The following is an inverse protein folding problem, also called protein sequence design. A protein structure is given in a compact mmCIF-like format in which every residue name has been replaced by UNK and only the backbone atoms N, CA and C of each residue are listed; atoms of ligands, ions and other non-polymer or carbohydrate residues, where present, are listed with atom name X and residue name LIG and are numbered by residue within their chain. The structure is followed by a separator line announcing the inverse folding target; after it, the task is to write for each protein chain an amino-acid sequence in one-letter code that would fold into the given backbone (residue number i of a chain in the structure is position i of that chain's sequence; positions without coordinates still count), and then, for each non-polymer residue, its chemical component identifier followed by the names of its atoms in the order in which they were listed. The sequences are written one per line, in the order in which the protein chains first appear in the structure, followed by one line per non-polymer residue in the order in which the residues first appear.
data_IF_939973673264
#
_entry.id   IF_939973673264
#
_cell.length_a   1.000
_cell.length_b   1.000
_cell.length_c   1.000
_cell.angle_alpha   90.00
_cell.angle_beta   90.00
_cell.angle_gamma   90.00
#
_symmetry.space_group_name_H-M   'P 1'
#
loop_
_entity.id
_entity.type
_entity.pdbx_description
1 polymer ?
#
# COMPACT_ATOMS: atom_id res chain seq x y z
N UNK A 1 15.71 14.56 3.46
CA UNK A 1 16.82 14.90 3.90
C UNK A 1 17.75 13.91 3.86
N UNK A 2 17.90 12.54 4.70
CA UNK A 2 19.13 11.28 4.35
C UNK A 2 20.03 11.16 3.38
N UNK A 3 19.29 11.81 2.00
CA UNK A 3 20.02 11.25 0.97
C UNK A 3 19.45 10.03 0.21
N UNK A 4 18.81 9.03 1.25
CA UNK A 4 18.66 7.74 0.53
C UNK A 4 17.67 7.75 -0.54
N UNK A 5 16.24 8.64 -0.71
CA UNK A 5 15.32 8.80 -1.74
C UNK A 5 15.61 9.52 -3.10
N UNK A 6 16.81 10.79 -2.66
CA UNK A 6 17.70 10.91 -4.27
C UNK A 6 18.47 9.76 -4.43
N UNK A 7 19.04 8.90 -3.98
CA UNK A 7 20.03 7.74 -4.17
C UNK A 7 19.27 7.32 -4.95
N UNK A 8 17.81 6.13 -4.66
CA UNK A 8 17.28 5.45 -5.27
C UNK A 8 16.55 5.86 -6.51
N UNK A 9 16.29 7.11 -6.62
CA UNK A 9 16.08 7.71 -8.13
C UNK A 9 16.91 7.55 -8.93
N UNK A 10 18.33 8.47 -8.43
CA UNK A 10 19.51 8.40 -9.61
C UNK A 10 19.78 7.08 -9.66
N UNK A 11 20.14 5.89 -9.03
CA UNK A 11 20.00 4.68 -9.18
C UNK A 11 19.17 3.83 -10.23
N UNK A 12 18.19 4.15 -9.47
CA UNK A 12 16.78 3.51 -10.06
C UNK A 12 16.72 3.76 -11.58
N UNK A 13 16.87 5.18 -11.85
CA UNK A 13 16.97 5.72 -13.11
C UNK A 13 18.06 5.25 -14.08
N UNK A 14 18.95 4.87 -13.92
CA UNK A 14 20.17 4.00 -14.60
C UNK A 14 20.17 2.62 -14.67
N UNK A 15 19.18 1.66 -14.01
CA UNK A 15 19.03 0.85 -13.84
C UNK A 15 17.73 -0.06 -14.41
N UNK A 16 16.47 1.05 -14.15
CA UNK A 16 15.09 0.51 -14.93
C UNK A 16 15.07 1.32 -16.27
N UNK A 17 14.46 0.35 -17.07
CA UNK A 17 14.26 1.27 -18.65
C UNK A 17 13.02 1.68 -17.95
N UNK A 18 12.19 2.63 -18.81
CA UNK A 18 11.24 3.62 -18.20
C UNK A 18 9.87 2.29 -18.92
N UNK A 19 10.38 2.17 -19.91
CA UNK A 19 9.31 1.19 -20.64
C UNK A 19 8.40 0.22 -20.01
N UNK A 20 9.21 -0.63 -19.03
CA UNK A 20 8.91 -1.69 -18.13
C UNK A 20 8.98 -1.28 -16.38
N UNK A 21 9.34 0.48 -16.71
CA UNK A 21 9.11 0.94 -14.77
C UNK A 21 7.89 0.65 -14.06
N UNK A 22 6.45 1.15 -14.73
CA UNK A 22 5.45 0.45 -14.03
C UNK A 22 4.92 -1.01 -13.74
N UNK A 23 5.28 -1.79 -14.50
CA UNK A 23 5.64 -3.57 -14.20
C UNK A 23 6.49 -3.68 -13.34
N UNK A 24 7.45 -3.02 -13.51
CA UNK A 24 8.97 -3.81 -12.14
C UNK A 24 8.31 -3.03 -10.99
N UNK A 25 7.69 -1.67 -11.21
CA UNK A 25 7.57 -1.36 -9.60
C UNK A 25 6.45 -1.91 -8.70
N UNK A 26 5.62 -2.57 -9.88
CA UNK A 26 4.27 -3.58 -9.54
C UNK A 26 4.85 -4.58 -9.08
N UNK A 27 5.74 -5.52 -9.60
CA UNK A 27 6.26 -6.87 -9.40
C UNK A 27 7.17 -6.81 -7.78
N UNK A 28 8.12 -5.45 -7.44
CA UNK A 28 8.95 -4.56 -6.67
C UNK A 28 8.16 -4.89 -5.36
N UNK A 29 7.20 -4.17 -5.27
CA UNK A 29 6.38 -4.06 -4.61
C UNK A 29 5.28 -5.23 -4.33
N UNK A 30 5.26 -6.43 -4.98
CA UNK A 30 4.28 -7.53 -4.71
C UNK A 30 5.53 -8.49 -3.95
N UNK A 31 7.33 -8.57 -4.31
CA UNK A 31 7.75 -9.42 -3.58
C UNK A 31 8.19 -8.81 -2.36
N UNK A 32 8.23 -7.76 -2.37
CA UNK A 32 8.49 -6.87 -0.77
C UNK A 32 7.55 -7.27 0.16
N UNK A 33 5.86 -7.05 -0.24
CA UNK A 33 4.96 -7.05 0.07
C UNK A 33 4.86 -8.57 0.51
N UNK A 34 5.14 -9.30 -0.29
CA UNK A 34 4.86 -10.89 0.40
C UNK A 34 5.97 -11.03 1.55
N UNK A 35 7.20 -10.58 1.51
CA UNK A 35 8.48 -10.72 2.71
C UNK A 35 7.62 -10.17 4.04
N UNK A 36 7.39 -8.96 3.74
CA UNK A 36 6.63 -8.26 5.00
C UNK A 36 5.85 -8.12 5.56
N UNK A 37 4.92 -8.97 4.51
CA UNK A 37 2.83 -9.59 4.81
C UNK A 37 2.58 -7.96 5.25
N UNK A 38 2.72 -6.98 4.92
CA UNK A 38 2.35 -5.40 4.94
C UNK A 38 2.35 -4.81 3.63
N UNK A 39 1.29 -4.34 3.10
CA UNK A 39 1.36 -3.43 2.44
C UNK A 39 2.06 -1.84 2.72
N UNK A 40 1.30 -1.70 3.68
CA UNK A 40 1.58 -0.70 4.29
C UNK A 40 3.32 0.12 4.71
N UNK A 41 3.49 -1.18 5.10
CA UNK A 41 4.99 -1.24 5.18
C UNK A 41 5.89 -0.91 4.01
N UNK A 42 5.04 -2.00 2.69
CA UNK A 42 6.09 -2.01 1.43
C UNK A 42 5.86 -0.66 0.80
N UNK A 43 4.68 0.08 0.83
CA UNK A 43 4.44 1.34 0.13
C UNK A 43 5.39 2.61 1.39
N UNK A 44 5.52 2.45 1.93
CA UNK A 44 6.08 3.55 2.84
C UNK A 44 7.75 3.06 2.92
N UNK A 45 8.05 2.38 2.52
CA UNK A 45 9.43 1.92 2.07
C UNK A 45 9.98 2.13 0.79
N UNK A 46 9.84 1.22 -0.17
CA UNK A 46 10.00 0.83 -1.34
C UNK A 46 9.07 1.30 -2.37
N UNK A 47 8.16 1.67 -1.85
CA UNK A 47 6.87 2.90 -2.42
C UNK A 47 7.50 3.92 -2.32
N UNK A 48 7.70 4.70 -2.01
CA UNK A 48 8.17 5.98 -2.14
C UNK A 48 9.43 6.55 -2.78
N UNK A 49 10.64 5.18 -2.67
CA UNK A 49 11.64 5.48 -3.67
C UNK A 49 11.23 5.15 -5.12
N UNK A 50 10.15 4.17 -5.60
CA UNK A 50 9.48 3.94 -6.81
C UNK A 50 8.84 5.35 -7.37
N UNK A 51 7.98 5.68 -6.26
CA UNK A 51 7.38 7.15 -6.39
C UNK A 51 8.35 8.23 -7.24
N UNK A 52 9.28 8.35 -6.70
CA UNK A 52 10.24 9.45 -6.93
C UNK A 52 10.78 9.03 -8.69
N UNK A 53 11.61 7.59 -8.65
CA UNK A 53 11.97 7.21 -9.38
C UNK A 53 10.77 7.77 -10.56
N UNK A 54 9.47 7.17 -10.58
CA UNK A 54 8.66 7.17 -12.03
C UNK A 54 8.55 8.65 -12.05
N UNK A 55 8.42 9.60 -11.03
CA UNK A 55 7.81 10.92 -11.32
C UNK A 55 9.24 11.87 -12.27
N UNK A 56 10.22 11.06 -12.12
CA UNK A 56 11.92 11.36 -12.72
C UNK A 56 11.91 10.94 -13.99
N UNK A 57 11.13 9.68 -13.93
CA UNK A 57 10.80 9.00 -15.22
C UNK A 57 9.62 9.49 -15.98
N UNK A 58 8.89 10.75 -15.85
CA UNK A 58 7.68 11.26 -16.58
C UNK A 58 6.22 10.58 -16.45
N UNK A 59 6.49 9.98 -15.57
CA UNK A 59 5.07 8.80 -15.02
C UNK A 59 4.55 10.07 -14.64
N UNK A 60 2.64 9.98 -15.01
CA UNK A 60 1.64 10.69 -14.07
C UNK A 60 1.82 10.07 -12.56
N UNK A 61 1.01 10.63 -10.90
CA UNK A 61 1.89 10.20 -9.95
C UNK A 61 0.64 9.24 -10.35
N UNK A 62 -0.74 9.07 -10.38
CA UNK A 62 -1.87 8.00 -10.44
C UNK A 62 -1.72 6.60 -11.16
N UNK A 63 -0.75 6.58 -12.15
CA UNK A 63 -0.17 5.62 -13.00
C UNK A 63 1.01 4.71 -11.94
N UNK A 64 1.76 5.85 -11.05
CA UNK A 64 3.18 5.13 -10.50
C UNK A 64 2.29 4.83 -9.08
N UNK A 65 1.51 5.28 -8.17
CA UNK A 65 1.03 5.17 -6.98
C UNK A 65 0.04 4.03 -7.57
N UNK A 66 -0.57 3.78 -8.68
CA UNK A 66 -1.95 2.85 -8.91
C UNK A 66 -1.16 1.27 -9.16
N UNK A 67 0.57 1.36 -9.67
CA UNK A 67 1.22 0.01 -9.83
C UNK A 67 1.71 -0.45 -8.47
N UNK A 68 2.37 0.26 -7.19
CA UNK A 68 2.65 0.47 -6.40
C UNK A 68 1.67 -0.20 -5.34
N UNK A 69 0.76 0.66 -4.95
CA UNK A 69 -0.63 -0.60 -4.67
C UNK A 69 -0.67 -1.40 -4.84
N UNK A 70 -0.89 -1.38 -6.67
CA UNK A 70 -1.78 -2.67 -6.76
C UNK A 70 -0.46 -4.40 -6.02
N UNK A 71 0.79 -3.62 -6.18
CA UNK A 71 1.64 -4.75 -5.97
C UNK A 71 1.93 -5.17 -4.59
N UNK A 72 1.81 -4.23 -3.96
CA UNK A 72 1.72 -4.12 -2.11
C UNK A 72 0.73 -4.89 -1.73
N UNK A 73 -0.10 -4.64 -2.41
CA UNK A 73 -1.42 -5.36 -1.83
C UNK A 73 -1.71 -6.82 -2.80
N UNK A 74 -1.36 -7.12 -3.50
CA UNK A 74 -1.16 -8.06 -4.12
C UNK A 74 -0.09 -9.06 -3.37
N UNK A 75 1.05 -8.52 -2.96
CA UNK A 75 1.83 -8.76 -1.88
C UNK A 75 1.34 -9.47 -0.24
N UNK A 76 0.53 -8.66 0.33
CA UNK A 76 -0.03 -8.54 1.40
C UNK A 76 -0.82 -9.86 1.55
N UNK A 77 -1.92 -9.83 0.39
CA UNK A 77 -2.72 -10.85 0.48
C UNK A 77 -2.66 -12.09 0.26
N UNK A 78 -1.52 -12.49 0.21
CA UNK A 78 -0.48 -14.02 -0.13
C UNK A 78 0.10 -14.44 0.41
N UNK A 79 0.77 -13.39 1.94
CA UNK A 79 1.74 -13.16 2.69
C UNK A 79 1.39 -14.52 4.26
N UNK A 80 1.60 -15.25 4.44
CA UNK A 80 1.56 -15.82 5.79
C UNK A 80 1.91 -14.99 6.81
N UNK A 81 2.56 -13.47 6.58
CA UNK A 81 2.53 -12.88 7.30
C UNK A 81 1.45 -11.83 7.98
N UNK A 82 0.56 -11.63 7.13
CA UNK A 82 -0.59 -10.41 6.82
C UNK A 82 -1.31 -10.81 7.47
N UNK A 83 -1.59 -10.03 8.31
CA UNK A 83 -2.53 -9.91 9.87
C UNK A 83 -4.37 -9.66 9.51
N UNK A 84 -4.42 -9.31 7.87
CA UNK A 84 -5.55 -9.49 7.13
C UNK A 84 -6.11 -10.66 7.14
N UNK A 85 -4.52 -11.61 6.47
CA UNK A 85 -4.85 -12.92 5.71
C UNK A 85 -5.34 -13.69 6.46
N UNK A 86 -4.38 -13.56 8.19
CA UNK A 86 -4.90 -14.42 9.13
C UNK A 86 -6.12 -13.91 9.54
N UNK A 87 -6.62 -12.62 10.48
CA UNK A 87 -7.55 -12.70 10.45
C UNK A 87 -9.29 -12.96 9.45
N UNK A 88 -9.04 -13.18 8.37
CA UNK A 88 -10.09 -13.43 7.26
C UNK A 88 -10.17 -15.10 7.24
N UNK A 89 -8.87 -16.06 7.86
CA UNK A 89 -8.82 -16.94 8.16
C UNK A 89 -9.14 -17.30 9.45
N UNK A 90 -9.11 -16.96 10.34
CA UNK A 90 -9.27 -17.05 11.65
C UNK A 90 -10.86 -16.75 12.05
N UNK A 91 -11.48 -15.82 11.63
CA UNK A 91 -12.99 -15.70 11.59
C UNK A 91 -13.94 -16.63 11.17
N UNK A 92 -13.46 -16.76 9.71
CA UNK A 92 -14.14 -18.28 8.81
C UNK A 92 -13.84 -19.91 9.40
N UNK A 93 -13.02 -19.98 10.00
CA UNK A 93 -11.92 -20.87 10.68
C UNK A 93 -12.07 -22.24 9.45
N UNK A 94 -11.08 -21.19 8.78
CA UNK A 94 -10.32 -22.06 7.58
C UNK A 94 -8.77 -21.75 8.19
N UNK A 95 -8.11 -23.32 7.96
CA UNK A 95 -6.60 -22.82 7.84
C UNK A 95 -5.78 -22.23 7.32
N UNK A 96 -5.18 -21.32 7.64
CA UNK A 96 -3.88 -20.59 6.94
C UNK A 96 -3.55 -20.47 5.78
N UNK A 97 -2.79 -22.14 5.86
CA UNK A 97 -2.57 -22.16 4.16
C UNK A 97 -3.65 -22.84 3.09
N UNK A 98 -4.31 -23.43 3.88
CA UNK A 98 -5.54 -23.72 2.68
C UNK A 98 -6.43 -22.38 3.04
N UNK A 99 -6.27 -21.70 3.08
CA UNK A 99 -6.88 -20.12 2.57
C UNK A 99 -5.87 -19.62 1.39
N UNK A 100 -4.70 -19.24 2.42
CA UNK A 100 -4.13 -18.60 0.74
C UNK A 100 -3.41 -19.35 -0.26
N UNK A 101 -3.44 -20.87 -0.43
CA UNK A 101 -3.34 -22.02 -1.63
C UNK A 101 -4.86 -21.49 -2.55
N UNK A 102 -6.12 -21.51 -1.81
CA UNK A 102 -7.51 -21.15 -2.40
C UNK A 102 -7.71 -19.53 -3.03
N UNK A 103 -7.05 -18.64 -2.16
CA UNK A 103 -6.91 -17.37 -2.71
C UNK A 103 -5.93 -17.50 -4.06
N UNK A 104 -5.13 -18.28 -4.56
CA UNK A 104 -4.14 -18.03 -6.08
C UNK A 104 -5.47 -18.24 -7.16
N UNK A 105 -6.43 -18.93 -6.67
CA UNK A 105 -7.61 -18.57 -7.87
C UNK A 105 -8.19 -17.27 -8.10
N UNK A 106 -8.06 -16.71 -7.51
CA UNK A 106 -8.62 -15.57 -7.90
C UNK A 106 -7.47 -14.22 -8.01
N UNK A 107 -6.55 -14.53 -6.92
CA UNK A 107 -5.53 -13.16 -6.88
C UNK A 107 -4.59 -13.86 -8.08
N UNK A 108 -3.98 -14.49 -8.50
CA UNK A 108 -2.78 -14.65 -9.90
C UNK A 108 -3.48 -14.23 -10.76
N UNK A 109 -4.83 -14.76 -11.57
CA UNK A 109 -5.44 -13.89 -12.64
C UNK A 109 -5.26 -12.50 -12.11
N UNK A 110 -6.01 -12.09 -11.29
CA UNK A 110 -6.08 -10.52 -11.23
C UNK A 110 -4.85 -10.04 -11.47
N UNK A 111 -3.68 -10.20 -10.84
CA UNK A 111 -2.66 -10.08 -10.85
C UNK A 111 -2.08 -10.06 -12.06
N UNK A 112 -2.21 -11.27 -13.15
CA UNK A 112 -1.85 -11.22 -14.30
C UNK A 112 -1.84 -10.46 -15.21
N UNK A 113 -3.64 -9.77 -15.00
CA UNK A 113 -4.23 -8.59 -15.75
C UNK A 113 -3.72 -7.33 -15.47
N UNK A 114 -3.40 -6.79 -13.94
CA UNK A 114 -2.58 -6.04 -13.33
C UNK A 114 -1.17 -6.03 -14.39
N UNK A 115 -0.17 -6.89 -14.43
CA UNK A 115 0.98 -6.89 -15.09
C UNK A 115 0.79 -6.59 -16.22
N UNK A 116 -0.04 -7.53 -17.14
CA UNK A 116 -0.68 -6.60 -18.38
C UNK A 116 -0.93 -5.16 -18.69
N UNK A 117 -1.81 -4.75 -18.02
CA UNK A 117 -2.12 -3.40 -18.34
C UNK A 117 -0.94 -2.21 -17.58
N UNK A 118 -0.14 -2.69 -16.59
CA UNK A 118 1.11 -1.69 -16.44
C UNK A 118 2.25 -2.17 -17.62
N UNK A 119 3.11 -3.17 -18.29
CA UNK A 119 3.33 -3.53 -18.96
C UNK A 119 2.92 -3.02 -20.70
N UNK A 120 2.18 -2.79 -20.80
CA UNK A 120 1.40 -1.92 -22.16
C UNK A 120 1.49 -0.70 -21.58
N UNK A 121 0.72 -0.16 -20.66
CA UNK A 121 1.36 0.99 -20.43
C UNK A 121 2.23 1.81 -20.29
N UNK A 122 3.57 1.21 -19.66
CA UNK A 122 5.31 1.38 -19.62
C UNK A 122 5.26 1.69 -21.11
N UNK A 123 5.34 0.74 -21.73
CA UNK A 123 5.97 0.95 -22.93
C UNK A 123 5.10 1.98 -23.82
N UNK A 124 3.45 1.73 -23.53
CA UNK A 124 3.16 2.92 -24.89
C UNK A 124 3.37 4.89 -24.51
N UNK A 125 4.16 4.56 -22.97
CA UNK A 125 4.23 6.19 -22.56
C UNK A 125 6.18 6.51 -22.25
N UNK A 126 6.78 5.26 -22.80
CA UNK A 126 7.80 5.09 -22.74
C UNK A 126 8.53 6.92 -24.06
N UNK A 127 7.49 7.20 -24.80
CA UNK A 127 8.19 8.32 -25.73
C UNK A 127 8.71 9.54 -25.17
N UNK A 128 7.96 10.27 -23.98
CA UNK A 128 7.93 10.98 -22.96
C UNK A 128 8.87 11.39 -22.34
N UNK A 129 9.47 10.30 -21.71
CA UNK A 129 9.97 10.34 -20.62
C UNK A 129 11.81 10.37 -20.33
N UNK A 130 12.50 10.67 -21.59
CA UNK A 130 13.90 10.45 -21.40
C UNK A 130 14.38 11.91 -20.97
N UNK A 131 14.49 12.56 -21.29
CA UNK A 131 14.09 14.19 -21.33
C UNK A 131 14.05 14.82 -19.94
N UNK A 132 13.03 14.41 -19.25
CA UNK A 132 13.40 14.67 -17.95
C UNK A 132 14.22 14.12 -16.91
N UNK A 133 14.47 13.13 -17.37
CA UNK A 133 15.71 11.95 -16.37
C UNK A 133 16.58 12.59 -16.38
N UNK A 134 17.18 12.93 -17.47
CA UNK A 134 19.14 13.66 -17.48
C UNK A 134 18.50 15.49 -16.41
N UNK A 135 17.67 15.68 -16.43
CA UNK A 135 17.35 17.60 -15.17
C UNK A 135 17.53 16.83 -14.02
N UNK A 136 16.64 15.73 -13.51
CA UNK A 136 16.91 15.12 -11.67
C UNK A 136 18.15 14.49 -11.94
N UNK A 137 18.90 14.15 -12.96
CA UNK A 137 19.71 13.38 -11.87
C UNK A 137 20.94 14.53 -12.15
N UNK A 138 21.37 15.63 -12.82
CA UNK A 138 22.31 16.87 -12.94
C UNK A 138 21.97 17.40 -11.25
N UNK A 139 20.45 18.00 -11.02
CA UNK A 139 19.93 18.63 -9.64
C UNK A 139 20.18 17.32 -8.76
N UNK A 140 19.98 16.60 -8.66
CA UNK A 140 20.02 16.22 -7.43
C UNK A 140 21.41 15.24 -6.84
N UNK A 141 22.38 15.00 -8.05
CA UNK A 141 23.58 14.92 -7.78
C UNK A 141 24.38 16.31 -7.41
N UNK A 142 24.29 17.48 -7.79
CA UNK A 142 24.71 18.72 -7.39
C UNK A 142 24.21 19.25 -6.25
N UNK A 143 23.20 18.76 -5.45
CA UNK A 143 22.69 18.93 -3.74
C UNK A 143 22.89 17.77 -2.95
N UNK A 144 22.92 16.61 -3.29
CA UNK A 144 22.75 16.12 -2.28
C UNK A 144 24.48 15.04 -2.48
N UNK A 145 24.91 14.73 -1.11
CA UNK A 145 26.15 13.47 -1.12
C UNK A 145 25.72 12.11 -1.33
N UNK A 146 25.16 11.47 -2.30
CA UNK A 146 25.15 10.22 -2.95
C UNK A 146 26.07 9.47 -3.23
N UNK A 147 26.18 8.97 -1.62
CA UNK A 147 27.31 7.72 -1.14
C UNK A 147 26.46 6.38 -1.26
N UNK A 148 26.83 4.94 -2.00
CA UNK A 148 26.61 4.05 -1.71
C UNK A 148 25.92 4.08 -0.31
N UNK A 149 27.13 4.16 0.57
CA UNK A 149 26.56 3.80 1.71
C UNK A 149 25.26 4.23 2.43
N UNK A 150 24.81 5.28 1.58
CA UNK A 150 23.42 5.58 1.96
C UNK A 150 22.18 4.00 1.67
N UNK A 151 22.41 3.15 1.27
CA UNK A 151 21.81 2.10 0.91
C UNK A 151 21.66 1.33 2.26
N UNK A 152 23.05 1.32 3.17
CA UNK A 152 22.67 0.93 4.64
C UNK A 152 21.55 1.23 5.24
N UNK A 153 20.83 2.18 5.35
CA UNK A 153 19.53 2.62 6.00
C UNK A 153 18.59 1.58 5.34
N UNK A 154 18.12 1.78 4.04
CA UNK A 154 16.66 0.19 3.80
C UNK A 154 17.39 -1.10 3.64
N UNK A 155 19.00 -1.37 3.73
CA UNK A 155 19.32 -2.59 4.45
C UNK A 155 19.07 -2.86 6.02
N UNK A 156 19.73 -1.99 6.25
CA UNK A 156 18.78 -2.01 8.13
C UNK A 156 17.80 -2.43 8.12
N UNK A 157 16.68 -1.72 7.84
CA UNK A 157 15.20 -1.65 7.70
C UNK A 157 14.76 -2.65 7.46
N UNK A 158 15.16 -3.88 6.28
CA UNK A 158 14.66 -4.71 5.39
C UNK A 158 15.61 -5.53 6.61
N UNK A 159 16.76 -5.76 6.81
CA UNK A 159 17.01 -6.95 7.94
C UNK A 159 16.00 -6.47 8.92
N UNK A 160 15.57 -5.79 9.90
CA UNK A 160 14.69 -5.61 11.04
C UNK A 160 13.78 -6.47 10.35
N UNK A 161 12.98 -6.25 9.48
CA UNK A 161 11.21 -6.41 9.29
C UNK A 161 12.00 -8.52 9.04
N UNK A 162 12.78 -8.82 7.88
CA UNK A 162 13.21 -10.32 7.95
C UNK A 162 13.31 -10.90 9.30
N UNK A 163 14.03 -10.39 10.15
CA UNK A 163 14.12 -10.25 11.58
C UNK A 163 12.65 -10.26 12.51
N UNK A 164 11.86 -9.60 12.17
CA UNK A 164 10.44 -9.79 12.78
C UNK A 164 10.50 -9.23 13.81
N UNK A 165 11.34 -7.87 14.05
CA UNK A 165 11.64 -6.85 14.95
C UNK A 165 10.00 -6.27 15.03
N UNK A 166 9.11 -5.93 16.22
CA UNK A 166 7.98 -4.95 16.20
C UNK A 166 7.81 -4.12 15.23
N UNK A 167 6.99 -3.81 14.50
CA UNK A 167 6.87 -2.58 13.49
C UNK A 167 7.03 -1.12 13.72
N UNK A 168 6.95 -0.94 15.39
CA UNK A 168 6.50 0.73 15.85
C UNK A 168 8.84 0.40 16.31
N UNK A 169 9.13 -0.61 16.75
CA UNK A 169 10.75 -0.74 17.01
C UNK A 169 11.44 -0.63 15.59
N UNK A 170 11.25 -1.29 14.24
CA UNK A 170 11.95 -1.06 13.67
C UNK A 170 11.46 0.30 12.44
N UNK A 171 10.68 1.25 12.72
CA UNK A 171 10.64 2.45 12.18
C UNK A 171 11.15 3.15 13.23
N UNK A 172 11.27 3.15 14.36
CA UNK A 172 12.47 3.93 15.28
C UNK A 172 13.88 3.99 14.81
N UNK A 173 13.71 2.67 14.86
CA UNK A 173 15.59 2.44 14.54
C UNK A 173 15.32 2.97 13.36
N UNK A 174 14.65 2.83 12.49
CA UNK A 174 14.98 3.25 10.69
C UNK A 174 14.90 4.51 10.51
N UNK A 175 14.25 5.34 11.18
CA UNK A 175 14.24 6.91 11.46
C UNK A 175 15.45 7.12 12.06
N UNK A 176 15.60 6.66 13.22
CA UNK A 176 17.20 6.63 13.78
C UNK A 176 18.62 7.36 13.09
N UNK A 177 18.22 5.80 12.11
CA UNK A 177 19.55 5.52 11.30
C UNK A 177 19.49 6.60 9.94
N UNK A 178 18.44 6.73 9.55
CA UNK A 178 18.15 7.73 8.67
C UNK A 178 18.94 9.26 9.07
N UNK A 179 18.22 9.58 10.37
CA UNK A 179 18.76 10.55 11.37
C UNK A 179 20.21 11.10 11.39
N UNK A 180 21.11 9.90 11.59
CA UNK A 180 22.60 9.49 11.78
C UNK A 180 22.82 9.68 10.34
N UNK A 181 22.66 9.27 9.40
CA UNK A 181 22.82 9.37 8.02
C UNK A 181 22.91 10.65 7.23
N UNK A 182 21.84 11.54 7.95
CA UNK A 182 21.42 12.65 7.41
C UNK A 182 22.81 14.09 7.81
N UNK A 183 23.02 13.44 9.51
CA UNK A 183 23.90 13.78 10.12
C UNK A 183 25.43 13.68 9.57
N UNK A 184 25.92 12.44 8.82
CA UNK A 184 26.90 12.47 8.18
C UNK A 184 27.26 12.83 6.79
N UNK A 185 26.51 12.43 6.47
CA UNK A 185 26.45 12.69 4.70
C UNK A 185 25.65 14.02 3.88
N UNK A 186 24.38 14.62 4.70
CA UNK A 186 23.86 15.85 4.36
C UNK A 186 23.97 17.18 5.19
N UNK A 187 25.18 17.21 6.07
CA UNK A 187 25.44 18.21 6.86
C UNK A 187 24.92 19.82 5.89
N UNK A 188 25.32 20.18 5.02
CA UNK A 188 25.09 21.15 4.31
C UNK A 188 23.25 21.52 4.41
N UNK A 189 22.99 20.14 3.65
CA UNK A 189 21.77 20.35 4.21
C UNK A 189 20.45 20.43 5.18
N UNK A 190 21.13 20.27 5.98
CA UNK A 190 20.33 20.44 7.31
C UNK A 190 21.02 21.90 8.11
N UNK A 191 21.86 22.60 8.04
CA UNK A 191 22.17 24.02 8.07
C UNK A 191 20.93 24.95 6.88
N UNK A 192 20.65 24.38 6.17
CA UNK A 192 19.50 24.89 5.03
C UNK A 192 18.40 24.80 5.78
N UNK A 193 17.96 23.39 5.88
CA UNK A 193 16.54 23.48 7.04
C UNK A 193 16.66 24.20 8.21
N UNK A 194 17.64 24.02 8.92
CA UNK A 194 17.43 24.75 9.85
C UNK A 194 17.71 26.57 9.98
N UNK A 195 17.66 26.99 8.49
CA UNK A 195 17.64 28.63 8.66
C UNK A 195 18.62 29.10 9.13
N UNK A 196 19.78 28.59 9.02
CA UNK A 196 20.80 28.88 9.78
C UNK A 196 22.16 28.97 8.68
N UNK A 197 22.96 30.16 8.42
CA UNK A 197 24.51 29.78 8.04
C UNK A 197 25.35 29.24 9.00
N UNK A 198 24.71 29.33 10.45
CA UNK A 198 26.39 29.09 11.51
C UNK A 198 26.03 27.36 11.65
N UNK A 199 27.31 26.85 11.01
CA UNK A 199 28.02 25.69 11.04
C UNK A 199 27.80 25.02 12.43
N UNK A 200 26.91 25.76 13.61
CA UNK A 200 27.24 25.05 15.27
C UNK A 200 26.02 23.90 15.13
N UNK A 201 27.05 22.79 16.28
CA UNK A 201 26.23 21.51 16.67
C UNK A 201 25.10 21.95 17.33
N UNK A 202 24.38 23.33 17.60
CA UNK A 202 23.20 23.65 17.73
C UNK A 202 22.13 23.41 16.61
N UNK A 203 22.48 24.15 15.02
CA UNK A 203 21.98 24.30 14.14
C UNK A 203 21.90 23.15 13.36
N UNK A 204 22.91 22.28 13.86
CA UNK A 204 22.88 20.68 13.09
C UNK A 204 21.56 19.92 13.62
N UNK A 205 21.55 20.11 15.14
CA UNK A 205 20.60 19.50 16.13
C UNK A 205 19.29 19.96 15.66
N UNK A 206 19.28 21.25 16.14
CA UNK A 206 17.91 21.97 15.02
C UNK A 206 17.54 21.37 13.92
N UNK A 207 17.83 21.49 12.84
CA UNK A 207 17.93 20.81 11.49
C UNK A 207 17.31 19.38 11.48
N UNK A 208 18.28 18.31 12.05
CA UNK A 208 18.46 17.04 12.72
C UNK A 208 16.23 16.97 13.22
N UNK A 209 16.31 17.75 14.34
CA UNK A 209 14.78 17.61 14.63
C UNK A 209 13.45 17.83 13.94
N UNK A 210 13.96 19.61 13.02
CA UNK A 210 13.03 19.44 12.20
C UNK A 210 12.76 18.79 10.90
N UNK A 211 13.74 17.90 10.48
CA UNK A 211 13.83 16.87 9.78
C UNK A 211 12.83 16.04 9.95
N UNK A 212 13.01 15.50 11.30
CA UNK A 212 12.02 14.71 11.87
C UNK A 212 10.81 14.74 12.48
N UNK A 213 10.44 15.66 12.84
CA UNK A 213 8.92 16.38 13.23
C UNK A 213 8.30 16.94 12.09
N UNK A 214 9.07 17.98 11.51
CA UNK A 214 8.55 19.02 11.05
C UNK A 214 8.60 19.27 9.26
N UNK A 215 7.41 19.90 8.84
CA UNK A 215 8.16 20.49 6.95
C UNK A 215 9.88 20.77 6.27
N UNK A 216 10.56 19.45 5.86
CA UNK A 216 11.00 20.65 5.30
C UNK A 216 10.88 20.54 3.59
N UNK A 217 11.47 21.26 3.07
CA UNK A 217 11.81 21.61 1.75
C UNK A 217 13.38 22.09 1.00
N UNK A 218 13.66 21.26 0.30
CA UNK A 218 15.00 22.34 -0.24
C UNK A 218 14.87 22.75 -1.86
N UNK A 219 15.07 24.18 -1.67
CA UNK A 219 15.41 24.95 -3.21
C UNK A 219 16.30 24.46 -4.63
N UNK A 220 16.39 23.44 -4.83
CA UNK A 220 16.82 22.89 -6.17
C UNK A 220 16.76 23.69 -7.07
N UNK A 221 15.41 24.49 -7.79
CA UNK A 221 15.30 25.25 -8.89
C UNK A 221 14.75 24.96 -9.54
N UNK A 222 14.25 23.50 -9.59
CA UNK A 222 12.94 22.63 -10.00
C UNK A 222 11.77 22.53 -9.46
N UNK A 223 10.64 22.84 -9.51
CA UNK A 223 9.47 22.83 -8.67
C UNK A 223 8.95 21.25 -8.37
N UNK A 224 9.33 20.29 -9.50
CA UNK A 224 9.01 19.30 -9.49
C UNK A 224 9.92 18.15 -8.24
N UNK A 225 11.18 18.69 -8.56
CA UNK A 225 12.05 18.03 -7.73
C UNK A 225 11.98 18.58 -6.49
N UNK A 226 11.44 19.75 -6.15
CA UNK A 226 10.90 20.86 -4.71
C UNK A 226 9.93 19.70 -4.12
N UNK A 227 9.17 19.36 -4.86
CA UNK A 227 8.14 18.63 -4.10
C UNK A 227 8.42 17.45 -4.09
N UNK A 228 9.27 16.76 -4.67
CA UNK A 228 9.43 15.20 -4.77
C UNK A 228 10.51 15.37 -3.65
N UNK A 229 11.40 16.24 -3.13
CA UNK A 229 12.46 15.86 -1.76
C UNK A 229 11.65 16.65 -0.86
N UNK A 230 10.47 17.17 -0.99
CA UNK A 230 10.60 17.93 0.42
C UNK A 230 9.23 16.63 1.50
N UNK A 231 9.72 16.99 2.60
CA UNK A 231 8.62 16.11 3.24
C UNK A 231 7.53 17.33 4.28
N UNK A 232 6.75 16.28 5.31
CA UNK A 232 6.21 16.75 6.39
C UNK A 232 6.09 16.46 7.83
N UNK A 233 7.11 15.39 7.66
CA UNK A 233 7.87 15.06 9.09
C UNK A 233 6.05 14.00 9.83
N UNK A 234 6.70 13.87 11.16
CA UNK A 234 5.19 13.13 11.84
C UNK A 234 4.19 14.20 11.65
N UNK A 235 4.25 15.57 11.56
CA UNK A 235 3.21 16.30 11.94
C UNK A 235 2.42 16.17 10.93
N UNK A 236 2.99 16.07 9.31
CA UNK A 236 2.42 16.29 7.79
C UNK A 236 1.18 14.91 8.32
N UNK A 237 1.73 13.66 9.09
CA UNK A 237 0.45 12.51 9.75
C UNK A 237 -0.51 13.02 10.05
N UNK A 238 -0.48 13.92 11.16
CA UNK A 238 -1.23 14.27 12.51
C UNK A 238 -2.72 14.26 12.23
N UNK A 239 -3.14 15.12 11.07
CA UNK A 239 -3.83 14.78 10.42
C UNK A 239 -4.88 13.99 9.88
N UNK A 240 -4.15 12.50 9.44
CA UNK A 240 -4.10 11.77 9.11
C UNK A 240 -4.76 10.43 10.22
N UNK A 241 -3.58 10.40 11.23
CA UNK A 241 -4.53 10.24 12.35
C UNK A 241 -5.28 10.25 13.43
N UNK A 242 -5.88 11.70 12.80
CA UNK A 242 -7.05 12.50 13.27
C UNK A 242 -8.03 11.78 12.42
N UNK A 243 -8.38 11.59 11.26
CA UNK A 243 -9.09 10.99 10.51
C UNK A 243 -9.35 9.82 10.90
N UNK A 244 -8.19 9.35 10.71
CA UNK A 244 -8.36 7.39 10.81
C UNK A 244 -9.04 7.30 12.54
N UNK A 245 -9.09 8.12 13.53
CA UNK A 245 -9.47 8.18 15.08
C UNK A 245 -11.34 8.38 14.68
N UNK A 246 -11.33 9.68 14.18
CA UNK A 246 -12.89 9.88 14.02
C UNK A 246 -13.35 8.52 13.14
N UNK A 247 -13.07 8.19 11.50
CA UNK A 247 -13.39 7.07 11.13
C UNK A 247 -13.70 5.70 11.58
N UNK A 248 -12.59 5.21 12.31
CA UNK A 248 -13.10 4.15 13.15
C UNK A 248 -14.31 4.10 14.19
N UNK A 249 -13.84 5.12 15.28
CA UNK A 249 -14.92 5.54 15.97
C UNK A 249 -16.51 5.44 15.23
N UNK A 250 -16.84 5.69 13.94
CA UNK A 250 -17.89 5.99 13.10
C UNK A 250 -17.97 4.56 13.19
N UNK A 251 -17.65 3.79 12.35
CA UNK A 251 -17.40 2.54 11.87
C UNK A 251 -17.60 1.55 12.76
N UNK A 252 -17.07 1.55 14.01
CA UNK A 252 -17.88 1.15 15.46
C UNK A 252 -18.95 1.69 16.43
N UNK A 253 -19.26 2.89 15.20
CA UNK A 253 -20.73 2.78 15.95
C UNK A 253 -21.81 2.64 15.15
N UNK A 254 -21.38 2.44 13.88
CA UNK A 254 -22.08 1.72 12.92
C UNK A 254 -22.39 0.19 13.25
N UNK A 255 -21.47 -0.30 13.77
CA UNK A 255 -20.93 -2.04 14.04
C UNK A 255 -22.03 -2.14 15.27
N UNK A 256 -21.91 -1.48 16.34
CA UNK A 256 -22.73 -2.04 17.70
C UNK A 256 -23.76 -1.36 17.62
N UNK A 257 -24.37 -0.83 16.51
CA UNK A 257 -26.01 -0.13 16.40
C UNK A 257 -26.39 -1.35 15.45
N UNK A 258 -25.57 -2.48 14.82
CA UNK A 258 -26.19 -3.36 14.13
C UNK A 258 -26.96 -3.09 12.75
N UNK A 259 -26.28 -1.71 12.16
CA UNK A 259 -26.61 -1.29 10.92
C UNK A 259 -26.06 -1.89 9.99
N UNK A 260 -25.21 -2.55 9.74
CA UNK A 260 -24.41 -2.72 8.66
C UNK A 260 -24.74 -4.54 8.74
N UNK A 261 -25.45 -4.79 9.25
CA UNK A 261 -26.28 -6.38 9.84
C UNK A 261 -27.58 -6.17 9.16
N UNK A 262 -28.28 -5.35 8.99
CA UNK A 262 -29.73 -4.94 8.61
C UNK A 262 -29.59 -4.04 7.03
N UNK A 263 -28.19 -3.81 6.68
CA UNK A 263 -27.90 -3.44 5.52
C UNK A 263 -27.61 -4.82 4.36
N UNK A 264 -27.21 -6.02 4.85
CA UNK A 264 -26.51 -7.12 4.27
C UNK A 264 -28.03 -7.99 4.84
N UNK A 265 -28.97 -7.86 5.74
CA UNK A 265 -30.48 -8.83 5.97
C UNK A 265 -31.08 -8.45 4.33
N UNK A 266 -30.98 -6.97 4.11
CA UNK A 266 -31.90 -6.71 2.84
C UNK A 266 -31.45 -7.66 1.64
N UNK A 267 -29.51 -7.55 1.57
CA UNK A 267 -29.35 -7.91 0.41
C UNK A 267 -29.63 -9.92 0.74
N UNK A 268 -29.48 -10.45 1.82
CA UNK A 268 -29.34 -11.85 1.90
C UNK A 268 -30.49 -12.51 1.54
N UNK A 269 -31.70 -11.67 1.20
CA UNK A 269 -33.06 -12.31 1.13
C UNK A 269 -33.11 -12.29 -0.23
N UNK A 270 -32.28 -11.78 -1.05
CA UNK A 270 -32.18 -12.05 -2.74
C UNK A 270 -31.43 -12.80 -3.20
N UNK A 271 -30.87 -13.75 -2.63
CA UNK A 271 -29.67 -14.72 -2.56
C UNK A 271 -30.11 -16.39 -3.08
N UNK A 272 -30.17 -16.53 -4.21
CA UNK A 272 -31.03 -18.15 -4.39
C UNK A 272 -29.61 -19.14 -5.07
N UNK A 273 -28.50 -18.55 -5.36
CA UNK A 273 -27.22 -19.05 -6.11
C UNK A 273 -26.09 -18.86 -5.35
N UNK A 274 -25.20 -19.93 -6.00
CA UNK A 274 -23.75 -19.46 -5.49
C UNK A 274 -23.02 -17.86 -5.94
N UNK A 275 -23.30 -17.87 -7.46
CA UNK A 275 -22.93 -16.06 -7.74
C UNK A 275 -23.50 -14.84 -7.01
N UNK A 276 -24.71 -14.98 -6.85
CA UNK A 276 -25.57 -14.42 -5.57
C UNK A 276 -24.67 -14.38 -4.14
N UNK A 277 -24.61 -15.44 -4.02
CA UNK A 277 -24.05 -15.44 -2.26
C UNK A 277 -22.52 -14.73 -2.43
N UNK A 278 -21.86 -15.27 -3.19
CA UNK A 278 -20.03 -14.66 -3.40
C UNK A 278 -20.90 -13.21 -3.49
N UNK A 279 -21.05 -12.72 -4.80
CA UNK A 279 -21.40 -11.15 -4.86
C UNK A 279 -22.29 -10.37 -3.70
N UNK A 280 -23.25 -11.42 -3.17
CA UNK A 280 -23.69 -10.24 -1.74
C UNK A 280 -22.48 -10.42 -1.11
N UNK A 281 -21.69 -11.22 -0.36
CA UNK A 281 -20.73 -11.19 0.07
C UNK A 281 -19.73 -10.00 0.18
N UNK A 282 -19.24 -10.15 -1.80
CA UNK A 282 -18.55 -8.91 -2.36
C UNK A 282 -19.03 -7.46 -2.13
N UNK A 283 -20.58 -7.14 -2.33
CA UNK A 283 -20.76 -6.45 -2.32
C UNK A 283 -20.76 -5.68 -0.79
N UNK A 284 -21.22 -6.21 0.07
CA UNK A 284 -21.18 -6.44 1.78
C UNK A 284 -19.69 -5.79 2.00
N UNK A 285 -18.75 -6.54 1.79
CA UNK A 285 -17.67 -5.88 1.92
C UNK A 285 -16.72 -4.56 1.42
N UNK A 286 -17.27 -4.38 0.31
CA UNK A 286 -17.32 -2.92 -0.13
C UNK A 286 -18.09 -2.29 0.40
N UNK A 287 -18.86 -2.24 0.96
CA UNK A 287 -20.09 -1.49 1.50
C UNK A 287 -19.11 -1.19 2.91
N UNK A 288 -18.74 -2.44 3.48
CA UNK A 288 -17.99 -2.24 5.24
C UNK A 288 -16.92 -1.26 4.75
N UNK A 289 -16.27 -1.65 3.39
CA UNK A 289 -15.15 -0.56 3.47
C UNK A 289 -15.42 0.90 3.41
N UNK A 290 -16.38 1.21 2.54
CA UNK A 290 -17.20 2.28 2.40
C UNK A 290 -17.73 3.33 3.45
N UNK A 291 -17.82 2.56 4.70
CA UNK A 291 -18.66 2.56 5.87
C UNK A 291 -17.91 2.56 7.08
N UNK A 292 -17.40 1.60 7.19
CA UNK A 292 -16.19 1.39 8.51
C UNK A 292 -15.22 2.09 7.84
N UNK A 293 -14.53 3.22 9.14
CA UNK A 293 -13.35 3.33 8.65
C UNK A 293 -11.70 2.71 8.82
N UNK A 294 -12.16 1.63 8.72
CA UNK A 294 -11.31 0.49 8.96
C UNK A 294 -11.63 -1.05 8.73
N UNK A 295 -10.64 -1.72 7.88
CA UNK A 295 -10.60 -2.98 7.14
C UNK A 295 -11.13 -4.43 8.17
N UNK A 296 -10.10 -4.08 9.20
CA UNK A 296 -9.99 -5.26 10.36
C UNK A 296 -11.55 -5.63 10.45
N UNK A 297 -12.22 -4.42 11.05
CA UNK A 297 -13.84 -4.60 11.51
C UNK A 297 -14.82 -5.06 10.44
N UNK A 298 -14.54 -4.27 9.15
CA UNK A 298 -15.28 -5.48 8.27
C UNK A 298 -15.08 -6.59 7.66
N UNK A 299 -13.31 -6.89 7.75
CA UNK A 299 -13.80 -8.65 7.87
C UNK A 299 -14.23 -9.50 8.95
N UNK A 300 -14.00 -9.25 10.03
CA UNK A 300 -14.97 -9.81 11.59
C UNK A 300 -16.52 -9.76 10.71
N UNK A 301 -17.17 -8.37 10.94
CA UNK A 301 -18.27 -8.36 10.98
C UNK A 301 -18.82 -9.33 9.40
N UNK A 302 -18.38 -8.38 8.44
CA UNK A 302 -18.67 -9.13 7.39
C UNK A 302 -18.49 -11.06 7.10
N UNK A 303 -17.68 -11.14 7.82
CA UNK A 303 -17.23 -12.64 7.94
C UNK A 303 -18.10 -13.60 9.16
N UNK A 304 -18.37 -13.39 10.09
CA UNK A 304 -19.57 -13.53 10.64
C UNK A 304 -20.50 -13.60 10.66
N UNK A 305 -20.80 -12.54 9.70
CA UNK A 305 -22.43 -12.22 9.06
C UNK A 305 -22.73 -13.16 7.91
N UNK A 306 -21.49 -13.80 6.97
CA UNK A 306 -22.20 -15.31 5.92
C UNK A 306 -21.85 -16.06 6.25
N UNK A 307 -20.95 -16.18 7.72
CA UNK A 307 -20.82 -18.00 7.71
C UNK A 307 -21.57 -18.57 8.18
N UNK A 308 -22.57 -18.44 8.36
CA UNK A 308 -23.53 -19.78 8.89
C UNK A 308 -24.49 -19.58 7.46
N UNK A 309 -24.60 -18.69 6.61
CA UNK A 309 -25.48 -18.90 5.07
C UNK A 309 -24.40 -19.60 4.37
N UNK A 310 -23.58 -19.56 4.65
CA UNK A 310 -22.28 -20.34 3.51
C UNK A 310 -22.12 -21.99 3.64
N UNK A 311 -22.32 -22.31 5.45
CA UNK A 311 -22.78 -23.67 6.19
C UNK A 311 -23.83 -24.35 5.87
N UNK A 312 -24.93 -23.34 5.90
CA UNK A 312 -26.42 -23.77 5.50
C UNK A 312 -25.99 -24.33 3.74
N UNK A 313 -25.90 -23.44 2.95
CA UNK A 313 -25.77 -23.79 1.90
C UNK A 313 -24.33 -24.90 1.03
N UNK A 314 -24.14 -25.17 2.51
CA UNK A 314 -23.11 -26.66 1.95
C UNK A 314 -21.75 -26.24 1.23
N UNK A 315 -21.05 -24.79 1.34
CA UNK A 315 -19.96 -24.57 1.02
C UNK A 315 -18.78 -24.70 1.67
N UNK A 316 -17.79 -24.48 1.71
CA UNK A 316 -16.73 -24.25 2.71
C UNK A 316 -15.97 -23.27 3.25
N UNK A 317 -15.53 -22.78 4.16
CA UNK A 317 -15.43 -21.88 4.50
C UNK A 317 -14.31 -21.51 4.19
N UNK A 318 -13.26 -21.89 3.37
CA UNK A 318 -12.43 -21.37 2.36
C UNK A 318 -13.08 -20.18 1.53
N UNK A 319 -14.38 -20.81 1.35
CA UNK A 319 -14.99 -19.65 -0.07
C UNK A 319 -15.37 -18.31 0.21
N UNK A 320 -15.77 -18.12 1.89
CA UNK A 320 -15.92 -17.39 2.54
C UNK A 320 -14.95 -16.46 2.41
N UNK A 321 -13.76 -17.09 3.32
CA UNK A 321 -12.41 -16.49 3.63
C UNK A 321 -12.16 -16.00 2.47
N UNK A 322 -11.84 -16.63 1.21
CA UNK A 322 -11.27 -15.59 0.15
C UNK A 322 -12.02 -14.49 -0.09
N UNK A 323 -13.53 -14.70 -0.12
CA UNK A 323 -14.12 -13.40 -1.02
C UNK A 323 -14.19 -12.44 0.55
N UNK A 324 -13.60 -12.65 1.85
CA UNK A 324 -13.38 -11.54 2.51
C UNK A 324 -12.42 -11.19 1.96
N UNK A 325 -11.61 -11.36 1.81
CA UNK A 325 -10.05 -10.79 1.66
C UNK A 325 -9.89 -10.36 -0.27
N UNK A 326 -10.84 -10.83 -1.07
CA UNK A 326 -11.28 -10.38 -2.30
C UNK A 326 -11.64 -8.60 -2.30
N UNK A 327 -12.86 -8.83 -1.18
CA UNK A 327 -13.57 -7.46 -1.05
C UNK A 327 -13.00 -6.29 -0.28
N UNK A 328 -12.49 -7.07 0.96
CA UNK A 328 -12.23 -6.30 1.72
C UNK A 328 -10.59 -5.30 1.92
N UNK A 329 -9.96 -6.39 1.87
CA UNK A 329 -8.38 -6.55 2.01
C UNK A 329 -7.77 -5.50 1.11
N UNK A 330 -8.44 -5.71 -0.34
CA UNK A 330 -7.57 -5.27 -1.43
C UNK A 330 -8.49 -3.70 -1.63
N UNK A 331 -9.63 -3.62 -1.17
CA UNK A 331 -10.69 -2.60 -1.66
C UNK A 331 -10.32 -1.30 -0.78
N UNK A 332 -10.14 -1.72 0.63
CA UNK A 332 -9.56 -0.83 1.98
C UNK A 332 -9.41 0.69 1.06
N UNK A 333 -7.92 0.42 0.41
CA UNK A 333 -7.17 1.16 0.24
C UNK A 333 -7.26 2.22 -1.05
N UNK A 334 -9.00 1.95 -1.74
CA UNK A 334 -9.57 2.92 -2.94
C UNK A 334 -10.63 3.39 -2.05
N UNK A 335 -10.65 3.32 -0.81
CA UNK A 335 -11.46 4.89 0.26
C UNK A 335 -10.98 6.02 0.64
N UNK A 336 -11.33 6.93 0.39
CA UNK A 336 -10.42 7.88 0.75
C UNK A 336 -10.47 8.53 2.07
N UNK A 337 -11.47 8.02 3.22
CA UNK A 337 -11.78 8.03 4.50
C UNK A 337 -11.36 6.47 4.97
N UNK A 338 -11.29 5.53 4.62
CA UNK A 338 -10.37 4.25 4.89
C UNK A 338 -9.17 4.91 5.49
N UNK A 339 -8.75 3.92 6.91
CA UNK A 339 -7.42 3.94 7.42
C UNK A 339 -6.46 3.16 6.11
N UNK A 340 -6.91 3.00 5.20
CA UNK A 340 -5.66 2.29 4.13
C UNK A 340 -5.94 3.40 3.19
N UNK A 341 -6.81 3.92 2.67
CA UNK A 341 -6.74 5.30 1.74
C UNK A 341 -6.30 6.23 2.11
N UNK A 342 -6.77 6.92 3.34
CA UNK A 342 -5.83 7.59 3.78
C UNK A 342 -4.28 7.90 4.57
N UNK A 343 -4.54 6.34 4.71
CA UNK A 343 -2.08 6.15 4.68
C UNK A 343 -1.60 6.71 3.73
N UNK A 344 -2.13 5.37 2.68
CA UNK A 344 -1.26 5.82 1.54
C UNK A 344 -1.29 6.93 0.68
N UNK A 345 -2.48 7.15 0.74
CA UNK A 345 -2.58 9.04 0.19
C UNK A 345 -2.00 10.03 0.94
N UNK A 346 -1.16 9.91 2.27
CA UNK A 346 -0.32 10.80 2.56
C UNK A 346 1.12 10.45 2.65
N UNK A 347 1.37 8.74 2.57
CA UNK A 347 2.37 8.24 2.57
C UNK A 347 3.05 8.84 0.96
N UNK A 348 1.88 8.62 -0.24
CA UNK A 348 2.91 8.83 -1.15
C UNK A 348 2.82 10.02 -1.41
N UNK A 349 1.61 11.20 -1.35
CA UNK A 349 1.21 12.07 -1.38
C UNK A 349 0.22 12.52 -2.77
N UNK A 350 -0.02 11.34 -2.86
CA UNK A 350 -0.96 10.61 -4.20
C UNK A 350 -1.99 10.92 -3.79
N UNK A 351 -3.66 11.52 -4.07
CA UNK A 351 -4.77 11.69 -3.82
C UNK A 351 -5.36 10.52 -3.87
N UNK A 352 -5.92 9.71 -2.90
CA UNK A 352 -7.37 7.81 -3.31
C UNK A 352 -8.10 8.40 -4.69
N UNK A 353 -8.28 9.34 -4.90
CA UNK A 353 -9.70 9.33 -6.27
C UNK A 353 -8.49 9.25 -7.28
N UNK A 354 -7.07 9.70 -7.64
CA UNK A 354 -6.27 9.74 -8.23
C UNK A 354 -5.39 8.39 -8.46
N UNK A 355 -5.27 8.34 -7.73
CA UNK A 355 -4.77 6.17 -7.87
C UNK A 355 -5.63 5.22 -8.07
N UNK A 356 -6.94 5.68 -7.30
CA UNK A 356 -7.57 4.35 -7.47
C UNK A 356 -8.19 3.76 -8.95
N UNK A 357 -8.56 4.75 -10.01
CA UNK A 357 -8.97 3.95 -11.48
C UNK A 357 -7.56 3.35 -11.88
N UNK A 358 -6.27 3.81 -11.88
CA UNK A 358 -5.19 2.51 -12.04
C UNK A 358 -4.62 1.55 -10.78
N UNK A 359 -4.78 1.33 -9.80
CA UNK A 359 -4.97 0.68 -8.49
C UNK A 359 -5.88 -0.51 -9.44
N UNK A 360 -5.76 -1.50 -10.57
CA UNK A 360 -5.93 -2.52 -11.23
C UNK A 360 -6.16 -3.35 -10.53
N UNK A 361 -5.23 -3.98 -9.80
CA UNK A 361 -5.22 -5.47 -8.98
C UNK A 361 -6.51 -5.53 -7.94
N UNK A 362 -6.68 -3.95 -7.31
CA UNK A 362 -7.39 -3.82 -6.32
C UNK A 362 -9.05 -3.82 -6.35
N UNK A 363 -9.25 -3.53 -7.59
CA UNK A 363 -11.18 -3.34 -8.24
C UNK A 363 -11.16 -5.12 -8.74
N UNK A 364 -10.26 -5.23 -9.92
CA UNK A 364 -9.71 -6.55 -10.87
C UNK A 364 -10.52 -7.96 -9.53
N UNK A 365 -9.59 -7.68 -8.23
CA UNK A 365 -9.52 -8.87 -7.64
C UNK A 365 -11.45 -9.28 -7.06
N UNK A 366 -11.70 -8.35 -6.74
CA UNK A 366 -13.28 -8.39 -6.66
C UNK A 366 -14.23 -8.76 -7.32
N UNK A 367 -13.78 -8.59 -8.37
CA UNK A 367 -14.52 -8.71 -9.68
C UNK A 367 -14.37 -9.87 -10.30
N UNK A 368 -13.34 -10.44 -10.02
CA UNK A 368 -12.57 -12.11 -10.14
C UNK A 368 -13.62 -13.07 -9.72
N UNK A 369 -13.35 -12.58 -8.10
CA UNK A 369 -14.23 -13.20 -7.40
C UNK A 369 -15.89 -13.52 -7.90
N UNK A 370 -15.94 -12.70 -8.36
CA UNK A 370 -17.61 -12.98 -8.70
C UNK A 370 -17.47 -13.63 -10.14
N UNK A 371 -16.76 -12.95 -10.91
CA UNK A 371 -16.34 -13.76 -12.10
C UNK A 371 -16.54 -15.63 -11.95
N UNK A 372 -15.38 -15.80 -11.17
CA UNK A 372 -15.34 -17.30 -10.66
C UNK A 372 -16.31 -18.07 -10.36
N UNK A 373 -17.25 -16.98 -9.38
CA UNK A 373 -18.54 -17.53 -9.35
C UNK A 373 -19.21 -18.36 -9.23
N UNK A 374 -19.45 -17.32 -10.83
CA UNK A 374 -20.31 -17.54 -12.24
C UNK A 374 -20.29 -18.77 -12.74
N UNK A 375 -18.87 -18.58 -13.00
CA UNK A 375 -18.15 -20.04 -13.77
C UNK A 375 -17.91 -21.57 -13.16
N UNK A 376 -18.78 -21.33 -12.00
CA UNK A 376 -18.35 -22.32 -10.87
C UNK A 376 -17.38 -22.94 -10.77
N UNK A 377 -16.38 -22.35 -10.96
CA UNK A 377 -14.71 -22.67 -10.84
C UNK A 377 -14.01 -22.83 -9.89
N UNK A 378 -13.41 -24.00 -9.48
CA UNK A 378 -13.00 -24.98 -8.31
C UNK A 378 -13.68 -24.17 -7.11
N UNK A 379 -15.06 -24.32 -6.95
CA UNK A 379 -16.21 -24.21 -5.66
C UNK A 379 -16.43 -25.16 -5.11
N UNK A 380 -15.57 -25.22 -3.75
CA UNK A 380 -15.68 -26.05 -3.04
C UNK A 380 -16.61 -26.41 -1.97
N UNK A 381 -17.56 -27.50 -2.13
CA UNK A 381 -18.52 -27.63 -1.32
C UNK A 381 -17.78 -28.83 -0.03
N UNK A 382 -18.65 -28.56 1.37
CA UNK A 382 -18.72 -29.61 1.99
C UNK A 382 -18.64 -30.88 1.61
N UNK A 383 -16.96 -31.71 1.89
CA UNK A 383 -17.81 -33.29 1.95
C UNK A 383 -18.81 -33.64 2.82
N UNK A 384 -20.29 -33.83 2.57
CA UNK A 384 -20.87 -34.51 3.87
C UNK A 384 -20.31 -36.28 4.05
N UNK A 385 -19.64 -36.42 4.51
CA UNK A 385 -19.15 -37.45 5.27
C UNK A 385 -20.10 -37.80 6.26
#
# INVERSE_FOLDING_TARGET
MSGVVPLFIVYGMQIIHPGVFLLSACIICAVVSVLTGSSWTTIATIGIALLGIGLALGFSPGWIAGAIVSGAYFGDKISPLSDTTVLASSVTGTPLFTHIRYMLVTTIPSFIISLIVFGVAGMMMTRQTVVESEIFEEVLTGKYNLSPWLLMVPAITIFLIVKRYPPLVTLFLSMLTGLVFAVVFQQDLLFEVANSNDKSVINLVKGALITTFGSTGITTGNHEIDTLVATRGMQGMLNTVWIIICATCFGAAMASTRMIESLTQALIRKIHNTSGLVSSTVFTGLLANLTMGDQYLGIILTGNMFKDLYEKKGYESRLLSRTLEDSITVTSVLVPWNSCGMTQSTVLGVSTLIYLPFSVFNYVSPLMSILIAMLRYRIVNKTIK
#
